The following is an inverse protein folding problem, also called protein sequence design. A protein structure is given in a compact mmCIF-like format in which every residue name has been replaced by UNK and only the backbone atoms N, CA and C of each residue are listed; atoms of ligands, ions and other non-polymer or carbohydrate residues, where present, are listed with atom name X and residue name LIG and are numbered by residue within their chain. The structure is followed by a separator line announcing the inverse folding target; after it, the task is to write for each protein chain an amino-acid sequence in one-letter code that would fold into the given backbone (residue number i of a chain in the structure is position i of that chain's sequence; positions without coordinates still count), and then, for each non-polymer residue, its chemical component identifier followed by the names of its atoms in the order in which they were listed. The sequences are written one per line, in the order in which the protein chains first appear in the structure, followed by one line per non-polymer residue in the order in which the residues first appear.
data_IF_852559243106
#
_entry.id   IF_852559243106
#
_cell.length_a   1.000
_cell.length_b   1.000
_cell.length_c   1.000
_cell.angle_alpha   90.00
_cell.angle_beta   90.00
_cell.angle_gamma   90.00
#
_symmetry.space_group_name_H-M   'P 1'
#
loop_
_entity.id
_entity.type
_entity.pdbx_description
1 polymer ?
#
# COMPACT_ATOMS: atom_id res chain seq x y z
N UNK A 1 1.55 -50.50 -13.04
CA UNK A 1 0.60 -49.79 -11.83
C UNK A 1 1.85 -48.44 -11.35
N UNK A 2 1.54 -47.46 -12.16
CA UNK A 2 2.03 -46.51 -12.10
C UNK A 2 1.64 -45.60 -10.60
N UNK A 3 2.86 -45.10 -9.32
CA UNK A 3 2.21 -44.87 -8.30
C UNK A 3 1.97 -43.05 -8.55
N UNK A 4 0.87 -42.37 -8.33
CA UNK A 4 0.39 -41.06 -8.48
C UNK A 4 2.01 -40.42 -7.40
N UNK A 5 2.33 -39.76 -8.12
CA UNK A 5 3.80 -38.95 -7.42
C UNK A 5 3.00 -38.20 -6.12
N UNK A 6 3.70 -37.91 -5.48
CA UNK A 6 3.35 -37.86 -3.48
C UNK A 6 2.89 -36.23 -4.04
N UNK A 7 2.56 -35.32 -3.45
CA UNK A 7 2.02 -33.80 -3.36
C UNK A 7 3.39 -33.52 -2.39
N UNK A 8 4.08 -34.31 -1.65
CA UNK A 8 5.41 -33.26 -0.84
C UNK A 8 6.21 -33.10 -2.12
N UNK A 9 6.49 -34.34 -2.85
CA UNK A 9 7.70 -34.69 -3.71
C UNK A 9 6.83 -33.43 -4.76
N UNK A 10 5.92 -32.93 -5.43
CA UNK A 10 5.69 -31.72 -6.33
C UNK A 10 6.04 -30.72 -5.83
N UNK A 11 5.60 -30.40 -4.77
CA UNK A 11 5.63 -29.11 -3.89
C UNK A 11 7.21 -28.76 -3.45
N UNK A 12 7.98 -29.71 -3.23
CA UNK A 12 9.47 -30.04 -3.07
C UNK A 12 10.08 -29.29 -4.49
N UNK A 13 9.73 -30.43 -5.49
CA UNK A 13 10.75 -29.63 -6.72
C UNK A 13 9.94 -28.35 -7.44
N UNK A 14 8.69 -28.38 -7.51
CA UNK A 14 8.28 -26.61 -7.58
C UNK A 14 8.79 -25.31 -6.37
N UNK A 15 9.59 -25.59 -5.34
CA UNK A 15 10.32 -24.69 -4.38
C UNK A 15 11.64 -25.00 -4.76
N UNK A 16 12.36 -25.62 -4.65
CA UNK A 16 13.80 -25.91 -5.53
C UNK A 16 13.75 -25.33 -6.92
N UNK A 17 13.07 -25.23 -7.55
CA UNK A 17 12.76 -25.22 -9.19
C UNK A 17 13.31 -23.24 -8.91
N UNK A 18 11.96 -22.88 -8.21
CA UNK A 18 11.80 -20.86 -7.82
C UNK A 18 12.50 -20.53 -6.80
N UNK A 19 14.00 -21.75 -6.23
CA UNK A 19 14.97 -21.23 -6.20
C UNK A 19 16.33 -21.17 -6.98
N UNK A 20 16.56 -21.78 -7.17
CA UNK A 20 17.17 -22.14 -8.78
C UNK A 20 16.96 -21.24 -9.72
N UNK A 21 16.01 -20.72 -9.96
CA UNK A 21 15.69 -19.54 -10.98
C UNK A 21 15.78 -18.18 -10.39
N UNK A 22 15.83 -18.13 -9.29
CA UNK A 22 16.28 -16.53 -8.36
C UNK A 22 17.78 -16.66 -8.18
N UNK A 23 18.59 -17.94 -8.26
CA UNK A 23 20.09 -18.13 -8.00
C UNK A 23 20.79 -17.38 -9.39
N UNK A 24 20.05 -17.96 -10.64
CA UNK A 24 20.58 -17.27 -11.78
C UNK A 24 21.03 -16.60 -12.05
N UNK A 25 22.48 -16.09 -11.95
CA UNK A 25 22.91 -14.79 -12.34
C UNK A 25 22.57 -14.19 -13.92
N UNK A 26 21.60 -13.21 -13.88
CA UNK A 26 21.56 -12.75 -15.57
C UNK A 26 22.89 -12.57 -16.05
N UNK A 27 23.41 -13.20 -16.86
CA UNK A 27 24.03 -12.96 -17.84
C UNK A 27 23.70 -12.11 -19.00
N UNK A 28 24.08 -10.57 -18.65
CA UNK A 28 23.77 -9.62 -19.51
C UNK A 28 24.22 -9.71 -21.06
N UNK A 29 23.08 -10.16 -21.89
CA UNK A 29 23.16 -10.31 -23.24
C UNK A 29 23.69 -9.01 -23.42
N UNK A 30 24.19 -8.88 -24.77
CA UNK A 30 24.54 -7.79 -25.13
C UNK A 30 23.07 -6.56 -25.19
N UNK A 31 22.76 -5.87 -24.90
CA UNK A 31 21.19 -4.99 -25.38
C UNK A 31 21.45 -4.71 -26.47
N UNK A 32 20.97 -4.77 -27.80
CA UNK A 32 20.81 -5.14 -29.22
C UNK A 32 19.75 -3.58 -28.73
N UNK A 33 20.49 -2.65 -29.56
CA UNK A 33 19.19 -0.94 -28.98
C UNK A 33 18.46 -1.39 -29.49
N UNK A 34 17.06 -1.36 -28.78
CA UNK A 34 15.41 -1.41 -28.94
C UNK A 34 15.67 0.11 -29.48
N UNK A 35 14.97 -0.17 -30.77
CA UNK A 35 14.63 0.93 -31.62
C UNK A 35 13.96 2.33 -30.91
N UNK A 36 14.70 3.47 -30.10
CA UNK A 36 13.98 4.76 -29.67
C UNK A 36 12.34 4.69 -29.84
N UNK A 37 11.90 4.82 -28.20
CA UNK A 37 10.32 5.21 -28.96
C UNK A 37 10.06 6.29 -29.78
N UNK A 38 9.53 6.21 -30.32
CA UNK A 38 8.90 7.41 -31.23
C UNK A 38 8.89 8.90 -31.18
N UNK A 39 9.27 10.04 -31.14
CA UNK A 39 9.65 11.09 -30.54
C UNK A 39 7.95 11.49 -29.70
N UNK A 40 8.15 11.57 -28.39
CA UNK A 40 6.90 12.41 -27.85
C UNK A 40 6.36 13.43 -28.28
N UNK A 41 5.33 13.20 -28.89
CA UNK A 41 4.69 14.57 -29.85
C UNK A 41 4.74 15.68 -29.29
N UNK A 42 5.12 16.71 -29.23
CA UNK A 42 5.49 18.40 -29.00
C UNK A 42 5.26 18.09 -27.35
N UNK A 43 5.54 18.77 -26.40
CA UNK A 43 4.85 18.71 -25.18
C UNK A 43 3.57 19.35 -25.63
N UNK A 44 2.44 18.69 -25.46
CA UNK A 44 1.12 19.90 -25.72
C UNK A 44 1.07 20.76 -24.10
N UNK A 45 1.19 22.29 -24.24
CA UNK A 45 1.31 22.80 -23.15
C UNK A 45 -0.14 23.05 -22.78
N UNK A 46 0.00 21.72 -21.95
CA UNK A 46 -1.88 21.76 -20.83
C UNK A 46 -2.03 22.91 -19.96
N UNK A 47 -2.57 24.29 -20.14
CA UNK A 47 -2.65 25.38 -19.45
C UNK A 47 -2.89 25.19 -17.89
N UNK A 48 -1.76 25.69 -17.01
CA UNK A 48 -1.37 24.93 -15.34
C UNK A 48 -2.69 25.98 -14.76
N UNK A 49 -3.79 24.84 -14.79
CA UNK A 49 -4.69 25.95 -13.11
C UNK A 49 -3.70 26.38 -11.92
N UNK A 50 -4.51 27.31 -11.75
CA UNK A 50 -4.44 27.86 -10.30
C UNK A 50 -4.09 26.63 -8.86
N UNK A 51 -3.08 27.24 -8.34
CA UNK A 51 -3.03 25.89 -7.35
C UNK A 51 -4.61 26.12 -6.62
N UNK A 52 -5.07 26.96 -5.86
CA UNK A 52 -5.98 26.95 -4.79
C UNK A 52 -7.25 26.78 -5.08
N UNK A 53 -7.48 26.75 -6.93
CA UNK A 53 -8.82 25.68 -7.51
C UNK A 53 -8.29 23.98 -7.38
N UNK A 54 -7.50 23.50 -7.44
CA UNK A 54 -7.40 22.25 -6.96
C UNK A 54 -8.40 21.70 -6.17
N UNK A 55 -8.74 20.40 -6.72
CA UNK A 55 -9.19 19.67 -5.75
C UNK A 55 -8.63 18.04 -5.60
N UNK A 56 -8.95 17.24 -5.78
CA UNK A 56 -9.18 15.37 -5.65
C UNK A 56 -8.94 15.08 -6.67
N UNK A 57 -10.40 15.01 -7.39
CA UNK A 57 -10.64 15.28 -9.00
C UNK A 57 -9.82 15.89 -10.03
N UNK A 58 -9.14 17.12 -9.66
CA UNK A 58 -8.13 17.90 -10.37
C UNK A 58 -7.27 17.09 -11.07
N UNK A 59 -7.16 17.44 -12.61
CA UNK A 59 -5.55 16.92 -13.33
C UNK A 59 -4.30 17.16 -13.16
N UNK A 60 -3.63 16.20 -12.22
CA UNK A 60 -1.75 16.78 -11.66
C UNK A 60 -1.17 16.85 -12.89
N UNK A 61 -1.57 15.78 -14.19
CA UNK A 61 -0.36 15.64 -14.86
C UNK A 61 0.45 17.13 -15.91
N UNK A 62 -0.49 18.75 -15.66
CA UNK A 62 -0.21 19.54 -16.56
C UNK A 62 1.07 19.71 -15.19
N UNK A 63 1.36 19.88 -14.31
CA UNK A 63 2.11 19.80 -13.10
C UNK A 63 3.52 19.40 -13.34
N UNK A 64 3.26 17.96 -13.72
CA UNK A 64 4.50 17.12 -13.76
C UNK A 64 5.14 17.17 -15.10
N UNK A 65 4.75 18.06 -15.94
CA UNK A 65 5.82 18.26 -17.55
C UNK A 65 7.04 18.71 -17.48
N UNK A 66 7.96 18.08 -17.91
CA UNK A 66 9.71 18.52 -17.87
C UNK A 66 9.69 20.35 -17.33
N UNK A 67 9.13 21.13 -18.43
CA UNK A 67 9.15 22.60 -18.27
C UNK A 67 8.34 23.61 -17.11
N UNK A 68 7.77 23.23 -16.07
CA UNK A 68 7.61 22.97 -15.43
C UNK A 68 8.14 23.58 -14.02
N UNK A 69 8.34 24.58 -13.90
CA UNK A 69 9.17 24.80 -12.37
C UNK A 69 9.15 24.13 -10.96
N UNK A 70 9.75 23.44 -11.03
CA UNK A 70 10.05 22.23 -9.18
C UNK A 70 9.58 22.74 -8.15
N UNK A 71 9.33 24.64 -7.45
CA UNK A 71 8.70 24.92 -6.87
C UNK A 71 6.85 25.10 -6.95
N UNK A 72 6.82 25.30 -8.64
CA UNK A 72 5.01 24.90 -9.02
C UNK A 72 4.47 23.43 -8.49
N UNK A 73 5.28 22.53 -8.75
CA UNK A 73 5.49 21.10 -8.79
C UNK A 73 5.11 20.67 -7.58
N UNK A 74 6.07 20.94 -6.43
CA UNK A 74 6.18 20.79 -4.80
C UNK A 74 4.51 21.40 -4.50
N UNK A 75 3.91 22.48 -4.44
CA UNK A 75 3.39 23.24 -4.58
C UNK A 75 1.83 22.29 -4.86
N UNK A 76 1.62 21.90 -5.95
CA UNK A 76 0.86 21.17 -6.41
C UNK A 76 0.46 20.18 -5.79
N UNK A 77 1.30 19.20 -5.65
CA UNK A 77 1.43 18.14 -4.88
C UNK A 77 1.42 17.93 -3.26
N UNK A 78 1.60 19.11 -2.77
CA UNK A 78 1.34 19.50 -1.16
C UNK A 78 -0.03 19.63 -1.23
N UNK A 79 -0.84 20.81 -2.44
CA UNK A 79 -2.50 20.82 -2.01
C UNK A 79 -2.68 19.20 -2.49
N UNK A 80 -2.54 18.40 -2.95
CA UNK A 80 -3.06 17.40 -3.52
C UNK A 80 -3.07 16.21 -2.10
N UNK A 81 -2.06 15.99 -1.17
CA UNK A 81 -1.89 15.48 0.05
C UNK A 81 -2.23 16.02 1.08
N UNK A 82 -2.53 17.33 0.69
CA UNK A 82 -3.38 18.12 2.24
C UNK A 82 -5.12 17.98 1.91
N UNK A 83 -5.56 16.74 1.17
CA UNK A 83 -6.71 16.15 0.71
C UNK A 83 -7.36 15.41 1.67
N UNK A 84 -8.64 15.66 2.17
CA UNK A 84 -8.60 14.65 3.47
C UNK A 84 -8.71 13.16 3.38
N UNK A 85 -8.50 12.79 1.84
CA UNK A 85 -8.62 11.24 1.71
C UNK A 85 -7.56 10.82 1.97
N UNK A 86 -6.17 11.24 1.87
CA UNK A 86 -4.84 11.15 2.02
C UNK A 86 -4.49 10.98 3.54
N UNK A 87 -5.36 12.12 4.64
CA UNK A 87 -5.64 12.17 5.95
C UNK A 87 -6.15 11.76 6.80
N UNK A 88 -6.62 10.74 6.78
CA UNK A 88 -7.16 9.03 7.19
C UNK A 88 -6.80 8.31 7.41
N UNK A 89 -6.75 8.26 8.62
CA UNK A 89 -5.70 6.75 9.06
C UNK A 89 -6.44 5.19 8.56
N UNK A 90 -6.49 4.40 8.24
CA UNK A 90 -6.81 3.52 7.33
C UNK A 90 -7.01 2.10 8.48
N UNK A 91 -6.89 2.19 9.51
CA UNK A 91 -7.18 1.09 10.63
C UNK A 91 -6.32 -0.06 10.89
N UNK A 92 -5.49 -0.36 9.93
CA UNK A 92 -5.27 -1.80 9.20
C UNK A 92 -3.88 -2.13 10.42
N UNK A 93 -3.22 -1.24 11.41
CA UNK A 93 -2.46 -1.12 12.38
C UNK A 93 -2.95 -2.25 13.41
N UNK A 94 -2.30 -2.83 13.87
CA UNK A 94 -3.06 -4.06 14.74
C UNK A 94 -2.87 -3.89 16.28
N UNK A 95 -2.19 -2.60 16.31
CA UNK A 95 -1.79 -2.28 17.46
C UNK A 95 -2.65 0.10 17.57
N UNK A 96 -3.43 -0.01 16.78
CA UNK A 96 -3.76 1.51 16.96
C UNK A 96 -4.81 2.02 18.15
N UNK A 97 -5.32 1.00 18.16
CA UNK A 97 -6.32 1.24 19.43
C UNK A 97 -5.81 1.97 20.84
N UNK A 98 -6.54 2.93 21.60
CA UNK A 98 -6.09 2.82 22.97
C UNK A 98 -6.67 2.08 23.95
N UNK A 99 -4.97 0.77 24.93
CA UNK A 99 -5.77 -0.03 25.10
C UNK A 99 -5.52 0.20 26.43
N UNK A 100 -5.49 1.54 26.76
CA UNK A 100 -5.72 2.51 28.43
C UNK A 100 -7.13 2.64 28.50
N UNK A 101 -8.19 2.88 27.29
CA UNK A 101 -9.33 3.02 27.37
C UNK A 101 -9.76 1.91 28.57
N UNK A 102 -10.58 2.18 29.83
CA UNK A 102 -11.11 1.10 30.36
C UNK A 102 -13.12 0.68 30.05
N UNK A 103 -13.59 0.06 29.77
CA UNK A 103 -14.72 0.22 29.33
C UNK A 103 -15.68 -0.89 30.78
N UNK A 104 -16.55 0.45 31.38
CA UNK A 104 -16.89 0.10 32.92
C UNK A 104 -17.63 -1.59 32.71
N UNK A 105 -17.92 -1.98 33.26
CA UNK A 105 -18.86 -3.96 33.47
C UNK A 105 -20.35 -3.06 33.82
N UNK A 106 -20.97 -3.03 32.80
CA UNK A 106 -22.37 -2.79 32.93
C UNK A 106 -22.77 -3.31 34.55
N UNK A 107 -23.55 -2.38 35.43
CA UNK A 107 -24.33 -2.98 36.36
C UNK A 107 -24.76 -4.23 36.58
N UNK A 108 -25.82 -4.57 35.84
CA UNK A 108 -26.71 -5.96 35.75
C UNK A 108 -26.05 -6.51 35.31
N UNK A 109 -24.68 -6.52 34.65
CA UNK A 109 -23.83 -7.57 34.49
C UNK A 109 -23.07 -8.19 35.63
N UNK A 110 -22.45 -7.24 36.11
CA UNK A 110 -22.18 -7.16 37.89
C UNK A 110 -23.20 -7.94 38.64
N UNK A 111 -23.84 -7.56 38.62
CA UNK A 111 -24.73 -8.04 39.69
C UNK A 111 -24.69 -9.71 39.74
N UNK A 112 -25.09 -10.34 38.26
CA UNK A 112 -24.86 -11.71 37.71
C UNK A 112 -23.59 -12.64 38.67
N UNK A 113 -22.96 -11.72 38.34
CA UNK A 113 -21.48 -12.19 38.87
C UNK A 113 -21.15 -12.20 40.07
N UNK A 114 -21.98 -11.90 41.11
CA UNK A 114 -22.24 -12.17 42.42
C UNK A 114 -21.56 -12.98 43.41
N UNK A 115 -22.20 -14.57 42.18
CA UNK A 115 -22.39 -15.68 42.62
C UNK A 115 -20.38 -15.97 42.77
N UNK A 116 -19.76 -15.59 42.18
CA UNK A 116 -18.39 -16.08 41.30
C UNK A 116 -17.66 -15.50 42.47
N UNK A 117 -18.21 -14.27 43.34
CA UNK A 117 -17.33 -14.12 44.29
C UNK A 117 -16.52 -14.69 45.55
N UNK A 118 -17.52 -15.50 46.16
CA UNK A 118 -17.09 -16.22 46.54
C UNK A 118 -16.43 -17.44 46.61
N UNK A 119 -16.02 -18.00 45.29
CA UNK A 119 -15.16 -18.99 44.54
C UNK A 119 -13.79 -18.25 44.09
N UNK A 120 -13.97 -16.72 43.89
CA UNK A 120 -12.56 -15.78 43.20
C UNK A 120 -11.60 -15.75 44.55
N UNK A 121 -12.24 -15.15 45.78
CA UNK A 121 -12.11 -14.08 47.06
C UNK A 121 -12.20 -15.04 48.50
N UNK A 122 -12.96 -15.70 48.86
CA UNK A 122 -13.53 -17.06 49.43
C UNK A 122 -12.42 -17.31 49.73
#
# INVERSE_FOLDING_TARGET
MDEKESFFARWSRMKRAAESSAARPVQAAPVAAAPAPPPASAPQTLPVPPIDSLDFASDFSAFLQPHIEESLKRQALKKLFQAEHFNRMDGLDVYIDDYNTFEPIPEEMLRELAHAKDMLFG
#
